data_IF_402884371732
#
_entry.id   IF_402884371732
#
_cell.length_a   1.000
_cell.length_b   1.000
_cell.length_c   1.000
_cell.angle_alpha   90.00
_cell.angle_beta   90.00
_cell.angle_gamma   90.00
#
_symmetry.space_group_name_H-M   'P 1'
#
loop_
_entity.id
_entity.type
_entity.pdbx_description
1 polymer ?
#
# COMPACT_ATOMS: atom_id res chain seq x y z
N UNK A 1 17.83 -31.36 -21.03
CA UNK A 1 16.78 -30.98 -20.71
C UNK A 1 16.90 -29.83 -19.75
N UNK A 2 17.15 -28.42 -20.14
CA UNK A 2 17.70 -27.22 -18.93
C UNK A 2 16.62 -26.65 -18.65
N UNK A 3 16.58 -26.77 -17.20
CA UNK A 3 14.79 -26.18 -16.63
C UNK A 3 15.96 -24.70 -16.14
N UNK A 4 15.07 -23.60 -16.63
CA UNK A 4 15.72 -22.26 -16.42
C UNK A 4 14.83 -21.92 -15.38
N UNK A 5 16.15 -21.68 -14.34
CA UNK A 5 15.52 -20.75 -13.31
C UNK A 5 15.02 -19.79 -13.50
N UNK A 6 14.12 -19.18 -13.21
CA UNK A 6 13.12 -17.90 -13.07
C UNK A 6 14.09 -17.55 -11.97
N UNK A 7 14.72 -16.68 -12.12
CA UNK A 7 15.20 -15.61 -11.57
C UNK A 7 14.05 -14.56 -10.81
N UNK A 8 13.26 -15.05 -10.08
CA UNK A 8 12.14 -14.38 -9.64
C UNK A 8 12.46 -12.93 -8.40
N UNK A 9 13.45 -11.95 -9.39
CA UNK A 9 13.75 -11.00 -9.01
C UNK A 9 13.03 -9.28 -9.03
N UNK A 10 11.68 -9.57 -8.87
CA UNK A 10 10.32 -9.41 -8.72
C UNK A 10 10.77 -8.24 -7.34
N UNK A 11 10.90 -6.87 -7.75
CA UNK A 11 10.92 -5.67 -7.19
C UNK A 11 9.95 -5.96 -5.77
N UNK A 12 10.05 -5.74 -4.74
CA UNK A 12 8.93 -5.62 -3.56
C UNK A 12 8.81 -4.10 -3.42
N UNK A 13 7.57 -3.29 -3.93
CA UNK A 13 6.92 -2.11 -3.85
C UNK A 13 5.83 -2.05 -3.28
N UNK A 14 6.42 -0.98 -1.97
CA UNK A 14 5.35 -0.65 -1.47
C UNK A 14 5.13 0.30 -1.73
N UNK A 15 3.77 0.91 -1.26
CA UNK A 15 3.30 2.79 -1.10
C UNK A 15 2.77 2.76 -0.31
N UNK A 16 3.35 4.20 0.68
CA UNK A 16 2.91 4.37 1.58
C UNK A 16 2.55 5.86 2.12
N UNK A 17 1.22 6.46 1.82
CA UNK A 17 0.79 7.30 2.13
C UNK A 17 0.54 7.68 3.86
N UNK A 18 0.49 8.76 4.02
CA UNK A 18 0.89 9.19 5.42
C UNK A 18 0.18 10.93 5.39
N UNK A 19 -1.13 10.86 6.56
CA UNK A 19 -2.30 11.84 6.46
C UNK A 19 -2.78 11.65 6.29
N UNK A 20 -3.88 12.64 5.82
CA UNK A 20 -5.09 12.85 5.31
C UNK A 20 -4.88 12.20 3.85
N UNK A 21 -3.75 14.00 3.34
CA UNK A 21 -3.73 13.87 1.49
C UNK A 21 -3.15 12.39 1.20
N UNK A 22 -1.73 12.07 2.00
CA UNK A 22 -1.41 10.85 1.45
C UNK A 22 -2.20 9.35 1.54
N UNK A 23 -2.98 9.29 2.50
CA UNK A 23 -4.12 8.20 3.27
C UNK A 23 -5.25 8.64 1.33
N UNK A 24 -5.39 9.39 1.14
CA UNK A 24 -6.35 9.71 0.19
C UNK A 24 -6.07 9.42 -1.10
N UNK A 25 -4.66 9.31 -1.46
CA UNK A 25 -4.05 8.99 -2.38
C UNK A 25 -4.04 7.60 -2.86
N UNK A 26 -3.50 6.99 -1.83
CA UNK A 26 -3.21 5.62 -1.69
C UNK A 26 -4.32 4.90 -1.66
N UNK A 27 -5.44 5.51 -1.03
CA UNK A 27 -6.99 5.23 -0.98
C UNK A 27 -7.26 4.92 -2.88
N UNK A 28 -7.00 6.40 -3.43
CA UNK A 28 -7.89 6.30 -4.88
C UNK A 28 -6.70 5.38 -5.35
N UNK A 29 -5.45 4.77 -5.14
CA UNK A 29 -4.87 3.40 -5.58
C UNK A 29 -4.86 2.19 -6.04
N UNK A 30 -5.88 2.01 -4.55
CA UNK A 30 -6.26 0.82 -4.24
C UNK A 30 -7.60 0.63 -4.94
N UNK A 31 -8.25 1.88 -5.23
CA UNK A 31 -9.75 1.75 -5.54
C UNK A 31 -9.42 1.36 -7.67
N UNK A 32 -8.34 2.20 -8.16
CA UNK A 32 -7.68 1.94 -9.48
C UNK A 32 -6.75 0.77 -9.59
N UNK A 33 -7.16 -0.29 -8.55
CA UNK A 33 -6.42 -2.03 -8.39
C UNK A 33 -5.35 -1.84 -9.43
N UNK A 34 -4.21 -1.08 -9.06
CA UNK A 34 -2.52 -0.84 -9.15
C UNK A 34 -2.17 -1.92 -8.25
N UNK A 35 -1.92 -3.24 -9.32
CA UNK A 35 -1.00 -4.37 -8.76
C UNK A 35 -0.04 -4.07 -8.54
N UNK A 36 0.91 -5.43 -8.71
CA UNK A 36 2.03 -5.61 -8.03
C UNK A 36 2.71 -4.67 -6.90
N UNK A 37 2.10 -3.98 -6.08
CA UNK A 37 2.06 -2.93 -4.67
C UNK A 37 1.50 -3.47 -3.51
N UNK A 38 2.31 -2.90 -2.67
CA UNK A 38 1.65 -3.47 -0.85
C UNK A 38 1.33 -1.82 -0.82
N UNK A 39 0.14 -1.78 -0.47
CA UNK A 39 -0.12 0.20 0.04
C UNK A 39 -0.45 -0.09 1.74
N UNK A 40 -0.19 0.72 1.94
CA UNK A 40 0.16 1.45 3.48
C UNK A 40 -0.63 2.45 3.77
N UNK A 41 -1.59 3.23 5.04
CA UNK A 41 -1.76 4.44 5.12
C UNK A 41 -1.75 4.05 6.87
N UNK A 42 -0.92 5.66 6.75
CA UNK A 42 -0.17 5.88 8.17
C UNK A 42 -0.75 7.04 8.45
N UNK A 43 -1.34 7.72 9.65
CA UNK A 43 -1.83 8.81 10.30
C UNK A 43 -1.56 8.75 11.78
N UNK A 44 -2.00 10.35 12.42
CA UNK A 44 -1.86 10.39 14.10
C UNK A 44 -3.80 10.01 13.73
N UNK A 45 -4.71 10.21 12.75
CA UNK A 45 -6.06 10.11 13.13
C UNK A 45 -6.52 8.97 13.21
N UNK A 46 -6.64 8.29 14.50
CA UNK A 46 -7.51 6.68 14.24
C UNK A 46 -8.82 7.17 13.47
N UNK A 47 -9.51 8.20 13.89
CA UNK A 47 -10.97 7.64 12.97
C UNK A 47 -10.64 7.82 11.61
N UNK A 48 -9.31 8.31 10.62
CA UNK A 48 -9.23 8.56 9.13
C UNK A 48 -8.48 7.20 8.87
N UNK A 49 -7.78 6.83 9.74
CA UNK A 49 -7.19 4.94 9.37
C UNK A 49 -8.66 3.69 9.54
N UNK A 50 -9.70 4.31 10.51
CA UNK A 50 -10.80 3.17 10.65
C UNK A 50 -12.12 3.54 9.07
N UNK A 51 -11.38 4.44 8.79
CA UNK A 51 -12.07 4.75 7.57
C UNK A 51 -12.11 4.30 6.00
N UNK A 52 -10.96 4.29 6.06
CA UNK A 52 -10.01 4.27 4.89
C UNK A 52 -10.02 2.95 4.01
N UNK A 53 -9.75 2.52 3.31
CA UNK A 53 -10.08 1.32 2.41
C UNK A 53 -8.96 0.53 1.89
N UNK A 54 -7.50 0.93 2.70
CA UNK A 54 -6.24 0.56 2.57
C UNK A 54 -6.27 -0.53 3.60
N UNK A 55 -5.58 -1.83 3.12
CA UNK A 55 -5.32 -2.58 3.76
C UNK A 55 -4.82 -2.96 4.64
N UNK A 56 -3.75 -2.10 4.86
CA UNK A 56 -2.30 -2.18 5.87
C UNK A 56 -2.68 -0.48 6.21
N UNK A 57 -3.05 -0.64 7.31
CA UNK A 57 -2.77 0.50 8.44
C UNK A 57 -2.07 0.73 9.59
N UNK A 58 -1.37 2.03 9.95
CA UNK A 58 -0.17 2.18 10.93
C UNK A 58 -0.77 3.90 11.31
N UNK A 59 -1.57 3.21 12.86
CA UNK A 59 -1.47 4.51 13.97
C UNK A 59 0.04 5.08 14.58
N UNK A 60 0.33 6.54 14.50
CA UNK A 60 1.65 6.59 15.21
C UNK A 60 1.29 7.97 15.97
N UNK A 61 1.73 8.07 16.70
CA UNK A 61 1.28 9.41 18.11
C UNK A 61 0.33 8.83 18.76
#
# INVERSE_FOLDING_TARGET
MFEPMELTNDAVIKVIGVGGGGGNAVEHMVRERIEGVEFFAVNTDAQALRKTAVGQTIQIG
#
